data_IF_051410107920
#
_entry.id   IF_051410107920
#
_cell.length_a   1.000
_cell.length_b   1.000
_cell.length_c   1.000
_cell.angle_alpha   90.00
_cell.angle_beta   90.00
_cell.angle_gamma   90.00
#
_symmetry.space_group_name_H-M   'P 1'
#
loop_
_entity.id
_entity.type
_entity.pdbx_description
1 polymer ?
#
# COMPACT_ATOMS: atom_id res chain seq x y z
N UNK A 1 -27.52 8.78 5.13
CA UNK A 1 -27.28 10.03 5.89
C UNK A 1 -25.90 10.00 6.90
N UNK A 2 -25.54 8.56 6.99
CA UNK A 2 -24.36 8.75 7.33
C UNK A 2 -23.19 9.33 6.31
N UNK A 3 -22.67 9.33 5.25
CA UNK A 3 -22.65 10.04 4.63
C UNK A 3 -22.61 11.83 4.62
N UNK A 4 -23.64 12.30 5.08
CA UNK A 4 -23.86 13.17 5.05
C UNK A 4 -23.16 13.91 6.37
N UNK A 5 -23.51 12.92 7.29
CA UNK A 5 -22.98 13.25 9.06
C UNK A 5 -21.42 13.20 8.65
N UNK A 6 -21.47 12.74 7.73
CA UNK A 6 -19.64 12.23 7.51
C UNK A 6 -19.12 13.59 7.07
N UNK A 7 -19.62 14.39 5.82
CA UNK A 7 -19.25 15.48 5.16
C UNK A 7 -19.37 16.44 6.40
N UNK A 8 -20.71 16.71 6.85
CA UNK A 8 -20.56 17.66 8.01
C UNK A 8 -19.75 18.15 9.20
N UNK A 9 -19.52 16.50 9.44
CA UNK A 9 -18.17 16.47 10.63
C UNK A 9 -16.55 17.09 9.74
N UNK A 10 -16.40 16.28 8.57
CA UNK A 10 -15.28 16.69 8.06
C UNK A 10 -15.34 17.70 7.94
N UNK A 11 -16.60 18.86 7.00
CA UNK A 11 -16.55 19.97 6.53
C UNK A 11 -16.20 20.81 7.94
N UNK A 12 -16.64 20.66 9.31
CA UNK A 12 -16.63 21.36 10.38
C UNK A 12 -14.95 21.07 11.01
N UNK A 13 -14.10 19.86 10.77
CA UNK A 13 -13.13 20.06 11.35
C UNK A 13 -12.31 20.57 10.13
N UNK A 14 -12.07 20.55 8.99
CA UNK A 14 -11.91 21.05 7.71
C UNK A 14 -12.03 22.97 8.34
N UNK A 15 -13.13 23.41 8.58
CA UNK A 15 -13.67 24.63 8.74
C UNK A 15 -12.69 25.04 10.06
N UNK A 16 -12.71 24.09 11.32
CA UNK A 16 -11.31 24.47 12.32
C UNK A 16 -10.50 24.30 12.30
N UNK A 17 -9.71 23.61 10.72
CA UNK A 17 -8.35 23.92 10.50
C UNK A 17 -8.02 25.04 9.49
N UNK A 18 -8.89 25.32 8.94
CA UNK A 18 -9.39 26.85 8.26
C UNK A 18 -8.99 27.88 9.15
N UNK A 19 -9.69 27.91 10.45
CA UNK A 19 -9.35 29.16 11.37
C UNK A 19 -8.59 28.73 12.49
N UNK A 20 -7.63 28.02 12.52
CA UNK A 20 -6.57 28.20 13.49
C UNK A 20 -5.34 28.14 13.36
N UNK A 21 -5.43 29.39 12.94
CA UNK A 21 -3.88 30.13 12.69
C UNK A 21 -2.71 29.96 13.38
N UNK A 22 -2.61 29.01 14.41
CA UNK A 22 -1.45 29.09 15.50
C UNK A 22 -1.38 27.59 15.83
N UNK A 23 -1.55 26.59 15.57
CA UNK A 23 -1.12 25.01 16.13
C UNK A 23 0.13 24.98 15.20
N UNK A 24 0.66 23.89 16.12
CA UNK A 24 2.34 23.18 15.47
C UNK A 24 2.01 22.20 14.27
N UNK A 25 2.38 21.34 13.51
CA UNK A 25 2.71 20.63 12.44
C UNK A 25 2.10 19.38 13.06
N UNK A 26 2.81 19.24 14.63
CA UNK A 26 2.56 17.87 15.12
C UNK A 26 0.71 17.86 15.56
N UNK A 27 0.12 18.27 15.46
CA UNK A 27 -1.40 18.74 16.25
C UNK A 27 -2.06 18.26 15.09
N UNK A 28 -1.67 18.73 13.49
CA UNK A 28 -2.68 17.89 12.32
C UNK A 28 -2.40 16.52 12.16
N UNK A 29 -1.13 16.01 11.83
CA UNK A 29 -0.76 14.68 11.93
C UNK A 29 -1.32 13.43 12.71
N UNK A 30 -1.75 14.23 14.63
CA UNK A 30 -1.96 12.78 15.33
C UNK A 30 -3.51 13.73 15.03
N UNK A 31 -4.46 14.57 14.78
CA UNK A 31 -5.63 14.75 14.28
C UNK A 31 -5.88 13.98 12.66
N UNK A 32 -4.75 14.10 11.94
CA UNK A 32 -5.61 12.82 10.55
C UNK A 32 -5.29 11.38 11.12
N UNK A 33 -3.93 10.95 11.83
CA UNK A 33 -3.82 9.70 12.57
C UNK A 33 -5.39 9.55 13.16
N UNK A 34 -5.34 10.26 13.78
CA UNK A 34 -6.96 9.86 14.84
C UNK A 34 -8.05 10.50 14.06
N UNK A 35 -8.32 10.62 13.25
CA UNK A 35 -9.34 10.93 11.94
C UNK A 35 -9.33 9.41 11.13
N UNK A 36 -7.99 9.38 11.14
CA UNK A 36 -7.94 8.10 10.06
C UNK A 36 -8.13 6.88 10.58
N UNK A 37 -8.14 6.73 11.99
CA UNK A 37 -8.59 5.46 13.07
C UNK A 37 -9.85 5.63 13.62
N UNK A 38 -9.78 6.62 14.35
CA UNK A 38 -10.84 6.92 15.29
C UNK A 38 -12.15 6.71 14.32
N UNK A 39 -12.27 7.60 13.18
CA UNK A 39 -13.37 7.64 12.41
C UNK A 39 -13.29 6.06 11.70
N UNK A 40 -12.33 5.60 11.14
CA UNK A 40 -13.05 4.11 10.61
C UNK A 40 -13.34 3.21 11.77
N UNK A 41 -13.40 3.57 12.84
CA UNK A 41 -13.40 2.82 13.79
C UNK A 41 -15.27 3.02 14.16
N UNK A 42 -15.64 4.96 14.23
CA UNK A 42 -17.00 4.73 14.75
C UNK A 42 -17.92 4.71 13.30
N UNK A 43 -17.15 5.23 12.16
CA UNK A 43 -18.28 5.10 10.81
C UNK A 43 -18.61 3.53 10.39
N UNK A 44 -17.72 2.66 11.25
CA UNK A 44 -17.46 1.32 10.63
C UNK A 44 -18.18 0.15 12.28
N UNK A 45 -18.96 0.76 12.60
CA UNK A 45 -19.59 -0.41 14.05
C UNK A 45 -20.64 -1.45 13.39
N UNK A 46 -19.98 -2.81 13.60
CA UNK A 46 -20.98 -3.82 13.42
C UNK A 46 -22.10 -3.60 12.18
N UNK A 47 -21.30 -3.25 10.82
CA UNK A 47 -22.25 -3.43 9.34
C UNK A 47 -23.02 -2.85 8.81
N UNK A 48 -23.02 -1.47 9.99
CA UNK A 48 -24.37 -0.39 9.84
C UNK A 48 -24.01 0.84 9.40
N UNK A 49 -22.78 1.00 9.29
CA UNK A 49 -21.91 2.17 9.01
C UNK A 49 -21.21 2.70 7.44
N UNK A 50 -20.87 3.32 7.14
CA UNK A 50 -20.84 4.01 5.39
C UNK A 50 -19.57 2.79 5.34
N UNK A 51 -20.07 2.02 3.34
CA UNK A 51 -19.18 0.69 3.30
C UNK A 51 -17.81 1.10 3.38
N UNK A 52 -16.94 0.14 3.46
CA UNK A 52 -15.23 0.32 3.92
C UNK A 52 -14.47 0.60 2.38
N UNK A 53 -15.72 0.33 1.63
CA UNK A 53 -14.94 0.57 0.30
C UNK A 53 -14.87 1.98 -0.36
N UNK A 54 -15.50 3.09 0.51
CA UNK A 54 -14.77 4.13 0.03
C UNK A 54 -14.11 4.82 0.83
N UNK A 55 -13.33 4.13 1.94
CA UNK A 55 -12.42 4.41 2.69
C UNK A 55 -11.21 3.62 2.15
N UNK A 56 -11.17 2.60 1.54
CA UNK A 56 -10.12 1.38 1.06
C UNK A 56 -9.25 1.86 -0.53
N UNK A 57 -7.94 2.69 0.22
CA UNK A 57 -7.27 1.98 -0.74
C UNK A 57 -7.38 1.49 -2.58
N UNK A 58 -7.58 2.57 -3.28
CA UNK A 58 -8.10 2.34 -4.60
C UNK A 58 -6.34 1.96 -5.52
N UNK A 59 -5.40 2.32 -4.57
CA UNK A 59 -4.17 2.10 -5.15
C UNK A 59 -4.13 0.70 -6.46
N UNK A 60 -4.72 -0.45 -5.57
CA UNK A 60 -5.07 -1.71 -6.05
C UNK A 60 -5.81 -1.96 -7.91
N UNK A 61 -6.43 -1.21 -7.91
CA UNK A 61 -7.50 -0.62 -9.03
C UNK A 61 -7.00 0.80 -9.54
N UNK A 62 -5.81 1.55 -9.11
CA UNK A 62 -4.91 2.34 -9.85
C UNK A 62 -3.74 1.40 -10.62
N UNK A 63 -3.12 0.60 -10.01
CA UNK A 63 -2.57 -0.50 -10.87
C UNK A 63 -3.06 -0.49 -12.14
N UNK A 64 -4.33 -1.12 -11.68
CA UNK A 64 -4.42 -1.54 -13.33
C UNK A 64 -4.76 -0.86 -14.52
N UNK A 65 -4.84 0.78 -14.39
CA UNK A 65 -4.89 1.82 -14.90
C UNK A 65 -3.16 2.04 -15.20
N UNK A 66 -2.04 1.53 -14.65
CA UNK A 66 -0.77 1.96 -14.60
C UNK A 66 -0.27 1.30 -16.34
N UNK A 67 0.29 2.01 -16.90
CA UNK A 67 0.49 1.54 -18.26
C UNK A 67 2.34 1.57 -18.43
N UNK A 68 2.85 2.22 -17.86
CA UNK A 68 4.10 2.21 -17.75
C UNK A 68 4.71 1.59 -16.91
N UNK A 69 6.25 0.83 -17.69
CA UNK A 69 6.92 0.09 -16.37
C UNK A 69 8.57 0.89 -15.96
N UNK A 70 8.15 2.26 -15.69
CA UNK A 70 9.22 3.16 -15.74
C UNK A 70 10.13 2.88 -14.64
N UNK A 71 9.53 2.41 -13.22
CA UNK A 71 9.61 1.69 -12.21
C UNK A 71 10.64 0.69 -11.77
N UNK A 72 10.11 -0.18 -13.17
CA UNK A 72 10.62 -1.64 -13.24
C UNK A 72 9.55 -2.45 -12.58
N UNK A 73 9.66 -4.00 -12.74
CA UNK A 73 8.49 -4.82 -12.01
C UNK A 73 8.88 -6.05 -11.44
N UNK A 74 8.35 -6.36 -10.29
CA UNK A 74 7.87 -7.81 -9.70
C UNK A 74 7.45 -9.04 -10.65
N UNK A 75 8.18 -9.79 -10.05
CA UNK A 75 7.64 -11.40 -10.66
C UNK A 75 7.39 -12.15 -9.69
N UNK A 76 6.33 -12.96 -9.29
CA UNK A 76 6.16 -13.81 -8.02
C UNK A 76 5.22 -14.65 -8.64
N UNK A 77 4.95 -15.20 -7.36
CA UNK A 77 3.97 -16.58 -7.64
C UNK A 77 2.91 -16.32 -6.27
N UNK A 78 1.96 -16.85 -6.16
CA UNK A 78 1.03 -16.93 -5.05
C UNK A 78 0.16 -18.03 -4.93
N UNK A 79 -0.03 -18.58 -4.31
CA UNK A 79 -1.25 -19.82 -3.76
C UNK A 79 -2.01 -20.06 -2.45
N UNK A 80 -3.02 -20.25 -2.55
CA UNK A 80 -3.57 -20.63 -1.16
C UNK A 80 -3.72 -22.14 -1.42
N UNK A 81 -3.28 -22.64 -0.12
CA UNK A 81 -3.39 -23.85 0.69
C UNK A 81 -5.19 -23.97 1.56
N UNK A 82 -5.91 -24.33 0.78
CA UNK A 82 -7.30 -23.99 1.66
C UNK A 82 -7.35 -25.42 3.02
N UNK A 83 -6.95 -26.14 2.87
CA UNK A 83 -6.76 -27.46 3.54
C UNK A 83 -5.86 -26.85 4.78
N UNK A 84 -5.03 -26.43 4.70
CA UNK A 84 -3.60 -25.34 5.88
C UNK A 84 -3.89 -24.42 6.00
N UNK A 85 -4.89 -23.22 5.88
CA UNK A 85 -5.82 -22.14 6.06
C UNK A 85 -4.01 -21.14 5.52
N UNK A 86 -3.44 -21.61 4.36
CA UNK A 86 -2.05 -21.04 4.14
C UNK A 86 -2.16 -20.02 3.13
N UNK A 87 -1.57 -18.81 2.83
CA UNK A 87 -1.43 -18.31 1.74
C UNK A 87 0.37 -18.55 1.96
N UNK A 88 0.66 -18.75 0.56
CA UNK A 88 2.27 -19.30 -0.21
C UNK A 88 2.36 -17.88 -1.08
N UNK A 89 3.29 -16.82 -0.86
CA UNK A 89 3.96 -16.66 -1.63
C UNK A 89 5.60 -16.29 -2.29
N UNK A 90 5.75 -17.04 -3.53
CA UNK A 90 7.16 -16.36 -3.28
C UNK A 90 7.56 -15.31 -4.67
N UNK A 91 8.57 -14.89 -4.14
CA UNK A 91 9.10 -13.73 -4.57
C UNK A 91 10.25 -14.45 -5.31
N UNK A 92 9.82 -14.19 -7.22
CA UNK A 92 11.25 -14.81 -7.75
C UNK A 92 12.12 -13.51 -8.33
N UNK A 93 12.10 -12.60 -8.69
CA UNK A 93 12.87 -11.25 -9.11
C UNK A 93 12.05 -10.24 -9.39
N UNK A 94 13.06 -9.26 -9.50
CA UNK A 94 12.19 -7.90 -9.80
C UNK A 94 13.64 -7.78 -11.03
N UNK A 95 13.02 -6.63 -11.78
CA UNK A 95 13.41 -6.40 -13.21
C UNK A 95 13.79 -5.05 -13.64
N UNK A 96 14.30 -4.27 -14.72
CA UNK A 96 14.46 -2.89 -14.75
C UNK A 96 14.12 -2.40 -13.78
N UNK A 97 14.61 -2.36 -11.84
CA UNK A 97 14.68 -1.52 -11.00
C UNK A 97 15.02 -0.22 -11.97
N UNK A 98 14.17 1.46 -11.00
CA UNK A 98 15.34 2.65 -11.06
C UNK A 98 16.28 2.76 -10.77
N UNK A 99 17.27 3.06 -10.62
CA UNK A 99 18.43 2.91 -9.34
C UNK A 99 18.44 4.54 -8.53
N UNK A 100 18.26 3.93 -7.55
CA UNK A 100 18.05 4.99 -5.80
C UNK A 100 19.68 5.62 -5.91
N UNK A 101 20.78 4.93 -5.89
CA UNK A 101 21.87 5.12 -5.38
C UNK A 101 22.61 5.91 -6.59
N UNK A 102 23.55 7.10 -5.96
CA UNK A 102 24.28 7.95 -6.74
C UNK A 102 25.57 7.08 -7.63
N UNK A 103 25.31 5.92 -7.43
CA UNK A 103 26.72 4.71 -7.68
C UNK A 103 25.67 4.07 -9.29
N UNK A 104 24.59 4.08 -9.19
CA UNK A 104 23.58 3.65 -10.16
C UNK A 104 23.15 1.98 -10.49
N UNK A 105 23.19 1.91 -9.27
CA UNK A 105 22.42 0.66 -8.78
C UNK A 105 22.02 0.53 -7.07
N UNK A 106 21.34 -0.73 -6.82
CA UNK A 106 20.54 -0.39 -5.51
C UNK A 106 20.95 -2.03 -5.09
N UNK A 107 20.46 -1.82 -3.83
CA UNK A 107 20.35 -3.01 -2.51
C UNK A 107 19.17 -3.16 -2.10
N UNK A 108 18.26 -3.76 -3.32
CA UNK A 108 17.00 -3.71 -3.20
C UNK A 108 16.45 -4.82 -2.47
N UNK A 109 15.19 -4.72 -1.20
CA UNK A 109 14.64 -5.91 -1.19
C UNK A 109 13.21 -5.71 -1.45
N UNK A 110 12.32 -6.78 -0.78
CA UNK A 110 11.01 -6.59 -1.15
C UNK A 110 10.39 -7.13 0.29
N UNK A 111 9.22 -6.10 0.72
CA UNK A 111 8.34 -5.97 2.02
C UNK A 111 7.18 -6.41 1.22
N UNK A 112 6.59 -7.71 2.04
CA UNK A 112 5.26 -8.37 1.72
C UNK A 112 3.81 -7.73 3.23
N UNK A 113 3.49 -7.52 2.87
CA UNK A 113 2.38 -7.71 3.81
C UNK A 113 0.13 -7.40 3.34
N UNK A 114 -0.13 -8.11 4.06
CA UNK A 114 -1.69 -8.16 3.72
C UNK A 114 -2.35 -6.91 3.86
N UNK A 115 -2.83 -6.53 2.94
CA UNK A 115 -4.05 -5.13 3.04
C UNK A 115 -5.07 -5.43 3.09
N UNK A 116 -6.17 -4.75 3.24
CA UNK A 116 -6.06 -3.98 4.34
C UNK A 116 -5.73 -4.37 5.89
N UNK A 117 -4.80 -2.98 6.25
CA UNK A 117 -4.25 -3.37 7.30
C UNK A 117 -5.48 -3.41 8.81
N UNK A 118 -6.86 -2.87 8.50
CA UNK A 118 -7.65 -2.93 9.77
C UNK A 118 -8.33 -4.79 9.45
N UNK A 119 -8.28 -4.94 8.49
CA UNK A 119 -8.64 -6.56 8.37
C UNK A 119 -7.28 -8.03 8.77
N UNK A 120 -5.87 -7.09 8.58
CA UNK A 120 -5.07 -8.04 8.44
C UNK A 120 -3.62 -7.39 10.01
N UNK A 121 -3.95 -6.80 10.57
CA UNK A 121 -3.35 -5.94 11.79
C UNK A 121 -2.86 -7.10 12.40
N UNK A 122 -3.08 -8.35 12.56
CA UNK A 122 -2.27 -9.69 13.30
C UNK A 122 -1.42 -10.25 12.59
N UNK A 123 -1.13 -10.09 11.37
CA UNK A 123 -0.20 -10.40 10.72
C UNK A 123 1.23 -9.52 10.08
N UNK A 124 1.88 -10.06 10.60
CA UNK A 124 3.60 -8.73 10.43
C UNK A 124 3.57 -9.03 8.95
N UNK A 125 4.37 -8.10 8.72
CA UNK A 125 5.14 -7.74 7.32
C UNK A 125 6.57 -8.74 7.40
N UNK A 126 6.39 -9.46 6.30
CA UNK A 126 7.56 -10.12 6.09
C UNK A 126 8.70 -9.40 4.69
N UNK A 127 9.93 -9.89 5.21
CA UNK A 127 11.04 -9.24 4.03
C UNK A 127 11.75 -10.36 3.54
N UNK A 128 11.92 -10.08 2.46
CA UNK A 128 13.34 -11.02 1.46
C UNK A 128 14.77 -10.55 2.13
N UNK A 129 15.32 -11.63 1.62
CA UNK A 129 16.86 -10.95 1.86
C UNK A 129 17.31 -9.75 0.79
N UNK A 130 18.31 -9.03 1.46
CA UNK A 130 18.80 -7.77 0.44
C UNK A 130 20.05 -8.72 -0.76
N UNK A 131 19.26 -7.81 -1.42
CA UNK A 131 20.37 -8.34 -2.84
C UNK A 131 21.11 -7.50 -3.34
N UNK A 132 22.62 -7.49 -3.09
CA UNK A 132 23.34 -6.18 -3.62
C UNK A 132 23.68 -5.63 -4.14
N UNK A 133 23.87 -4.16 -5.29
CA UNK A 133 23.99 -3.25 -6.22
C UNK A 133 23.59 -4.24 -7.01
N UNK A 134 22.14 -4.57 -7.27
CA UNK A 134 21.23 -5.15 -8.67
C UNK A 134 19.86 -4.40 -8.91
N UNK A 135 19.63 -4.17 -10.18
CA UNK A 135 18.56 -3.74 -10.79
C UNK A 135 17.83 -4.92 -10.63
N UNK A 136 18.30 -5.80 -11.18
CA UNK A 136 17.57 -6.96 -11.23
C UNK A 136 17.50 -8.45 -10.86
N UNK A 137 17.29 -7.89 -9.19
CA UNK A 137 17.66 -9.13 -8.51
C UNK A 137 17.01 -10.41 -8.42
N UNK A 138 17.49 -11.44 -8.00
CA UNK A 138 17.11 -12.69 -7.97
C UNK A 138 16.64 -12.70 -6.46
N UNK A 139 15.25 -12.84 -5.71
CA UNK A 139 15.62 -13.77 -4.37
C UNK A 139 15.48 -15.07 -4.72
N UNK A 140 14.00 -16.12 -5.36
CA UNK A 140 13.49 -17.16 -5.32
C UNK A 140 13.32 -17.27 -3.55
N UNK A 141 12.58 -16.38 -3.24
CA UNK A 141 12.30 -16.57 -1.43
C UNK A 141 10.53 -16.56 -1.46
N UNK A 142 10.23 -17.79 -0.43
CA UNK A 142 8.77 -18.21 -0.25
C UNK A 142 8.60 -17.53 1.47
N UNK A 143 7.47 -16.60 1.32
CA UNK A 143 6.91 -16.46 2.19
C UNK A 143 5.33 -17.06 2.85
N UNK A 144 5.27 -17.42 4.06
CA UNK A 144 3.60 -18.09 4.09
C UNK A 144 3.53 -17.44 5.43
N UNK A 145 1.86 -17.01 5.10
CA UNK A 145 0.76 -16.20 6.21
C UNK A 145 -0.27 -17.20 6.52
N UNK A 146 -0.83 -17.70 7.54
CA UNK A 146 -1.90 -18.46 8.04
C UNK A 146 -2.94 -17.58 8.12
N UNK A 147 -3.71 -17.52 7.13
CA UNK A 147 -4.62 -16.98 6.55
C UNK A 147 -6.20 -17.46 6.50
N UNK A 148 -7.09 -17.30 7.26
CA UNK A 148 -8.49 -18.31 7.39
C UNK A 148 -9.20 -17.80 5.80
N UNK A 149 -10.04 -18.73 4.88
CA UNK A 149 -10.21 -18.65 3.69
C UNK A 149 -11.47 -17.04 3.61
N UNK A 150 -12.20 -16.66 4.67
CA UNK A 150 -12.97 -16.14 4.86
C UNK A 150 -12.30 -14.34 4.73
N UNK A 151 -10.77 -14.75 4.86
CA UNK A 151 -10.41 -13.35 5.24
C UNK A 151 -9.59 -13.16 3.51
N UNK A 152 -9.11 -14.56 2.82
CA UNK A 152 -8.65 -14.18 1.69
C UNK A 152 -9.60 -13.44 0.40
N UNK A 153 -11.32 -14.24 1.03
CA UNK A 153 -12.47 -13.66 0.01
C UNK A 153 -13.20 -12.76 0.30
N UNK A 154 -12.53 -11.87 1.46
CA UNK A 154 -13.04 -10.83 1.79
C UNK A 154 -12.62 -9.69 0.88
N UNK A 155 -13.90 -9.05 0.27
CA UNK A 155 -13.94 -7.85 -0.86
C UNK A 155 -12.62 -6.30 -0.85
N UNK A 156 -11.58 -6.97 -1.45
CA UNK A 156 -10.48 -5.51 -1.16
C UNK A 156 -9.19 -5.93 -1.02
N UNK A 157 -9.16 -7.58 -0.37
CA UNK A 157 -7.92 -8.10 0.36
C UNK A 157 -7.27 -8.35 -0.92
N UNK A 158 -5.86 -7.41 -0.57
CA UNK A 158 -4.61 -7.75 -1.52
C UNK A 158 -3.40 -8.10 -0.84
N UNK A 159 -2.47 -8.56 -1.60
CA UNK A 159 -0.99 -8.78 -1.12
C UNK A 159 -0.38 -7.30 -1.80
N UNK A 160 0.35 -6.75 -1.02
CA UNK A 160 1.10 -5.83 -0.93
C UNK A 160 2.77 -5.66 -1.24
N UNK A 161 3.01 -5.76 -1.92
CA UNK A 161 4.83 -5.58 -2.52
C UNK A 161 5.18 -4.64 -2.64
N UNK A 162 6.12 -4.22 -1.57
CA UNK A 162 6.93 -2.98 -1.58
C UNK A 162 8.79 -3.17 -1.37
N UNK A 163 8.80 -2.55 -2.92
CA UNK A 163 10.19 -3.15 -3.10
C UNK A 163 11.46 -1.69 -2.66
N UNK A 164 12.36 -1.60 -1.69
CA UNK A 164 13.12 -0.81 -0.78
C UNK A 164 14.38 -1.05 -1.21
N UNK A 165 15.32 -0.34 -1.34
CA UNK A 165 16.38 -0.03 -1.68
C UNK A 165 17.41 -0.10 -0.04
N UNK A 166 17.93 -0.83 0.07
CA UNK A 166 18.80 -0.61 1.92
C UNK A 166 19.95 -0.15 1.94
N UNK A 167 19.61 0.98 2.51
CA UNK A 167 21.05 1.49 3.17
C UNK A 167 21.78 1.87 4.17
N UNK A 168 23.03 1.57 4.29
CA UNK A 168 23.57 1.37 5.45
C UNK A 168 23.64 1.98 6.14
N UNK A 169 23.37 3.38 5.64
CA UNK A 169 23.88 4.24 6.80
C UNK A 169 22.99 5.45 6.68
N UNK A 170 21.56 5.32 6.00
CA UNK A 170 20.62 6.28 5.73
C UNK A 170 19.05 5.67 5.68
N UNK A 171 17.84 6.30 5.45
CA UNK A 171 16.93 5.19 5.81
C UNK A 171 16.45 4.92 4.43
N UNK A 172 16.34 3.38 3.97
CA UNK A 172 16.01 2.82 3.02
C UNK A 172 15.08 3.87 2.20
N UNK A 173 15.52 3.70 0.88
CA UNK A 173 14.88 4.63 0.05
C UNK A 173 13.52 3.58 -0.80
N UNK A 174 12.25 4.08 -0.89
CA UNK A 174 11.11 3.43 -1.90
C UNK A 174 11.50 3.26 -3.34
N UNK A 175 11.79 2.52 -3.79
CA UNK A 175 11.59 1.61 -5.38
C UNK A 175 10.50 1.79 -6.05
N UNK A 176 9.21 1.21 -5.09
CA UNK A 176 8.15 0.79 -6.24
C UNK A 176 6.86 0.03 -5.30
N UNK A 177 5.76 -0.12 -5.39
CA UNK A 177 4.84 -1.10 -4.69
C UNK A 177 4.20 -1.69 -5.94
N UNK A 178 3.57 -3.17 -5.64
CA UNK A 178 3.11 -3.51 -6.89
C UNK A 178 1.73 -4.63 -5.49
N UNK A 179 0.83 -4.76 -6.46
CA UNK A 179 -0.61 -4.74 -5.68
C UNK A 179 -1.27 -6.41 -6.28
N UNK A 180 -1.57 -7.47 -5.69
CA UNK A 180 -2.39 -8.53 -6.49
C UNK A 180 -3.27 -9.08 -5.21
N UNK A 181 -4.25 -8.96 -5.91
CA UNK A 181 -5.68 -9.64 -5.02
C UNK A 181 -6.00 -11.47 -4.76
N UNK A 182 -5.99 -11.23 -3.30
CA UNK A 182 -5.99 -12.56 -2.96
C UNK A 182 -6.90 -13.48 -3.41
N UNK A 183 -8.15 -12.68 -3.48
CA UNK A 183 -9.65 -13.46 -3.99
C UNK A 183 -9.48 -13.81 -5.31
N UNK A 184 -8.85 -13.94 -6.61
CA UNK A 184 -8.20 -14.71 -7.71
C UNK A 184 -7.23 -15.21 -7.34
N UNK A 185 -6.50 -15.69 -6.29
CA UNK A 185 -5.52 -16.54 -6.28
C UNK A 185 -5.98 -17.94 -6.67
N UNK A 186 -5.25 -18.96 -7.13
CA UNK A 186 -5.24 -20.44 -7.45
C UNK A 186 -5.16 -20.51 -5.71
N UNK A 187 -6.19 -21.88 -5.56
CA UNK A 187 -6.59 -22.42 -4.42
C UNK A 187 -7.67 -22.00 -3.28
N UNK A 188 -7.75 -20.53 -3.60
CA UNK A 188 -8.78 -19.87 -3.05
C UNK A 188 -10.33 -20.27 -3.62
N UNK A 189 -11.38 -20.42 -2.80
CA UNK A 189 -12.79 -21.27 -3.29
C UNK A 189 -12.14 -22.44 -4.10
N UNK A 190 -11.38 -23.01 -4.18
CA UNK A 190 -11.00 -23.87 -5.19
C UNK A 190 -11.75 -25.39 -4.03
N UNK A 191 -12.33 -26.00 -5.07
CA UNK A 191 -12.78 -27.20 -4.35
C UNK A 191 -12.17 -28.53 -4.93
N UNK A 192 -11.55 -28.35 -6.07
CA UNK A 192 -11.07 -28.85 -6.78
C UNK A 192 -8.86 -28.89 -6.63
N UNK A 193 -8.70 -30.34 -6.19
CA UNK A 193 -7.22 -30.12 -5.42
C UNK A 193 -6.08 -29.83 -6.68
N UNK A 194 -4.90 -28.92 -5.91
CA UNK A 194 -3.84 -29.51 -5.94
C UNK A 194 -3.40 -29.34 -7.98
N UNK A 195 -3.44 -28.26 -8.31
CA UNK A 195 -2.59 -28.15 -8.78
C UNK A 195 -1.37 -27.17 -7.92
N UNK A 196 -0.53 -28.01 -7.45
CA UNK A 196 0.34 -27.47 -7.13
C UNK A 196 1.47 -26.42 -7.02
N UNK A 197 1.82 -25.47 -5.96
CA UNK A 197 2.74 -24.53 -6.16
C UNK A 197 3.47 -24.41 -7.09
N UNK A 198 4.42 -25.54 -7.72
CA UNK A 198 5.10 -25.76 -8.68
C UNK A 198 4.73 -25.64 -9.99
N UNK A 199 3.15 -25.88 -10.45
CA UNK A 199 3.45 -25.93 -11.59
C UNK A 199 2.77 -24.59 -12.21
N UNK A 200 2.14 -23.23 -11.03
CA UNK A 200 2.27 -21.78 -11.33
C UNK A 200 2.87 -21.25 -11.83
N UNK A 201 2.22 -20.31 -13.17
CA UNK A 201 2.79 -19.18 -13.88
C UNK A 201 3.41 -18.11 -13.09
N UNK A 202 4.50 -17.82 -13.41
CA UNK A 202 5.27 -16.25 -12.87
C UNK A 202 3.99 -15.37 -13.43
N UNK A 203 3.90 -14.28 -12.48
CA UNK A 203 3.09 -13.39 -12.23
C UNK A 203 3.83 -11.85 -12.43
N UNK A 204 3.51 -11.57 -13.52
CA UNK A 204 4.79 -10.04 -13.58
C UNK A 204 3.75 -9.06 -13.19
N UNK A 205 4.17 -8.12 -12.61
CA UNK A 205 3.49 -6.80 -11.86
C UNK A 205 4.33 -5.57 -12.03
N UNK A 206 3.87 -4.71 -12.89
CA UNK A 206 4.83 -3.28 -13.09
C UNK A 206 4.55 -2.51 -11.65
N UNK A 207 5.81 -2.01 -11.72
CA UNK A 207 5.96 -1.59 -9.83
C UNK A 207 5.62 -0.09 -10.37
N UNK A 208 4.57 0.67 -8.80
CA UNK A 208 3.95 1.65 -9.46
C UNK A 208 4.10 2.52 -8.40
N UNK A 209 4.61 4.29 -8.33
CA UNK A 209 4.79 4.71 -6.76
C UNK A 209 3.68 4.77 -6.59
N UNK A 210 3.15 5.47 -4.91
CA UNK A 210 2.02 5.89 -4.73
C UNK A 210 2.22 7.16 -5.43
N UNK A 211 1.04 7.47 -6.17
CA UNK A 211 0.71 8.56 -6.93
C UNK A 211 0.33 9.45 -5.63
N UNK A 212 0.85 10.42 -5.85
CA UNK A 212 -0.20 11.73 -4.83
C UNK A 212 -1.11 11.26 -4.72
N UNK A 213 -1.79 10.65 -3.45
CA UNK A 213 -3.38 10.67 -3.05
C UNK A 213 -3.33 12.67 -3.77
N UNK A 214 -4.57 11.99 -4.50
CA UNK A 214 -5.17 13.75 -4.62
C UNK A 214 -5.90 13.50 -3.51
N UNK A 215 -5.44 14.16 -2.13
CA UNK A 215 -6.17 13.70 -1.04
C UNK A 215 -6.47 15.44 -1.27
N UNK A 216 -7.90 15.41 -1.03
CA UNK A 216 -8.50 16.41 -0.53
C UNK A 216 -7.84 18.00 0.25
N UNK A 217 -7.77 17.09 1.11
CA UNK A 217 -6.57 18.38 1.88
C UNK A 217 -5.54 18.85 1.14
N UNK A 218 -4.61 18.09 0.59
CA UNK A 218 -3.47 19.20 -0.06
C UNK A 218 -4.10 19.63 -1.32
N UNK A 219 -5.41 19.03 -2.20
CA UNK A 219 -5.79 20.13 -3.37
C UNK A 219 -6.53 21.63 -2.23
N UNK A 220 -6.89 21.77 -1.20
CA UNK A 220 -7.51 22.59 -0.59
C UNK A 220 -5.86 23.60 0.30
N UNK A 221 -5.04 23.07 0.97
CA UNK A 221 -3.46 23.17 1.12
C UNK A 221 -3.11 23.95 -0.07
N UNK A 222 -3.22 23.62 -1.42
CA UNK A 222 -3.14 24.62 -2.65
C UNK A 222 -3.66 25.75 -2.62
N UNK A 223 -4.92 25.36 -2.60
CA UNK A 223 -5.80 26.92 -2.06
C UNK A 223 -5.66 27.97 -1.26
N UNK A 224 -3.93 27.68 -0.38
CA UNK A 224 -3.91 28.14 0.89
C UNK A 224 -2.90 29.12 0.49
N UNK A 225 -2.87 29.77 -0.95
CA UNK A 225 -1.48 30.74 -1.39
C UNK A 225 -1.21 31.73 -0.70
N UNK A 226 -1.68 31.74 0.66
CA UNK A 226 -0.84 33.23 1.92
C UNK A 226 -0.12 32.45 3.13
N UNK A 227 -0.63 31.04 3.30
CA UNK A 227 -0.76 30.22 4.59
C UNK A 227 1.02 29.48 3.77
N UNK A 228 2.23 30.37 4.03
CA UNK A 228 3.67 29.59 3.79
C UNK A 228 3.94 28.83 4.16
N UNK A 229 3.63 28.40 5.38
CA UNK A 229 3.76 26.81 6.05
C UNK A 229 2.78 25.72 5.73
N UNK A 230 1.55 25.94 4.87
CA UNK A 230 0.86 25.23 4.19
C UNK A 230 1.57 24.68 2.61
N UNK A 231 2.10 25.90 2.16
CA UNK A 231 2.74 26.29 1.08
C UNK A 231 3.65 25.09 1.09
N UNK A 232 5.17 25.48 2.18
CA UNK A 232 6.02 24.77 2.40
C UNK A 232 5.94 22.97 2.23
N UNK A 233 4.39 23.00 3.05
CA UNK A 233 4.11 21.29 3.17
C UNK A 233 3.66 20.34 2.47
N UNK A 234 3.01 21.56 1.21
CA UNK A 234 2.73 20.89 0.39
C UNK A 234 3.83 20.78 -0.73
N UNK A 235 4.66 21.61 -1.03
CA UNK A 235 5.88 21.90 -1.88
C UNK A 235 6.74 20.50 -0.97
N UNK A 236 7.24 20.40 -0.42
CA UNK A 236 8.26 19.68 0.11
C UNK A 236 7.04 17.74 -0.08
N UNK A 237 6.12 17.93 0.16
CA UNK A 237 5.03 16.34 -0.03
C UNK A 237 5.25 16.15 -1.98
N UNK A 238 5.38 17.39 -2.65
CA UNK A 238 5.10 17.22 -4.15
C UNK A 238 6.21 16.63 -4.43
N UNK A 239 7.68 17.27 -3.60
CA UNK A 239 8.87 16.99 -3.98
C UNK A 239 9.15 15.33 -3.75
N UNK A 240 8.88 14.77 -2.59
CA UNK A 240 8.66 13.41 -2.47
C UNK A 240 7.73 12.82 -2.95
N UNK A 241 6.59 12.85 -3.82
CA UNK A 241 6.05 12.22 -4.79
C UNK A 241 6.49 12.46 -6.05
N UNK A 242 7.58 13.16 -6.35
CA UNK A 242 8.50 13.04 -7.46
C UNK A 242 9.75 12.71 -7.32
N UNK A 243 10.14 12.11 -7.03
CA UNK A 243 11.44 11.44 -6.80
C UNK A 243 10.83 9.64 -7.25
#
# INVERSE_FOLDING_TARGET
LLEIVWNVILDQILADVQTASTRPPSCYQRLLKSLDTSLTEIFNADDHGLPKDNLKNDKYKEQERTITNDLGKINCRAYYYAKEEALCIEIISCKNLKPCDSNGLSDPFVEIQLCPNYMFNNYNKQSTTIIKKSLNPVFNEKVEFRVPEKECTAQGAVIQFTVMDHDLMWTNDFEGEAFLEIANLPGVNSELGDRGFEDLKDIEIPLTHPKAIKSRIIEILELRTSDKIAMDFVRKRREAENL
#
